data_IF_534365961722
#
_entry.id   IF_534365961722
#
_cell.length_a   1.000
_cell.length_b   1.000
_cell.length_c   1.000
_cell.angle_alpha   90.00
_cell.angle_beta   90.00
_cell.angle_gamma   90.00
#
_symmetry.space_group_name_H-M   'P 1'
#
loop_
_entity.id
_entity.type
_entity.pdbx_description
1 polymer ?
#
# COMPACT_ATOMS: atom_id res chain seq x y z
N UNK A 1 -4.01 22.73 6.84
CA UNK A 1 -3.51 21.71 7.67
C UNK A 1 -2.76 20.37 6.22
N UNK A 2 -1.31 20.34 6.36
CA UNK A 2 -1.06 19.56 5.51
C UNK A 2 -0.71 18.10 6.04
N UNK A 3 -1.58 17.17 6.44
CA UNK A 3 -1.43 15.80 6.55
C UNK A 3 0.42 15.16 6.40
N UNK A 4 1.35 15.39 6.99
CA UNK A 4 2.32 14.48 6.63
C UNK A 4 2.18 13.22 5.87
N UNK A 5 2.41 12.61 4.38
CA UNK A 5 2.38 11.60 3.57
C UNK A 5 3.40 10.66 4.60
N UNK A 6 2.85 9.47 5.05
CA UNK A 6 4.19 8.10 5.54
C UNK A 6 4.43 7.69 4.31
N UNK A 7 5.83 7.88 4.71
CA UNK A 7 6.78 6.71 4.52
C UNK A 7 6.75 6.36 2.85
N UNK A 8 6.24 6.66 1.84
CA UNK A 8 6.72 6.73 0.63
C UNK A 8 7.46 8.32 -0.59
N UNK A 9 8.46 8.12 -1.23
CA UNK A 9 8.41 9.13 -1.47
C UNK A 9 6.99 9.47 -2.42
N UNK A 10 6.55 11.01 -2.87
CA UNK A 10 5.40 11.15 -3.53
C UNK A 10 5.84 10.91 -5.22
N UNK A 11 5.37 9.47 -5.61
CA UNK A 11 5.51 9.05 -6.77
C UNK A 11 4.07 9.23 -7.58
N UNK A 12 3.22 9.87 -7.53
CA UNK A 12 1.82 10.34 -8.35
C UNK A 12 1.87 12.02 -8.41
N UNK A 13 1.96 12.72 -9.05
CA UNK A 13 2.00 14.34 -8.71
C UNK A 13 0.81 15.12 -9.83
N UNK A 14 -0.47 15.72 -9.29
CA UNK A 14 -0.77 16.53 -10.05
C UNK A 14 0.03 17.19 -11.18
N UNK A 15 -0.56 17.40 -12.26
CA UNK A 15 0.07 18.57 -13.33
C UNK A 15 -0.84 19.23 -13.43
N UNK A 16 -2.62 19.31 -13.00
CA UNK A 16 -3.41 20.58 -13.61
C UNK A 16 -4.30 19.71 -14.54
N UNK A 17 -5.24 20.36 -14.78
CA UNK A 17 -5.98 19.69 -16.68
C UNK A 17 -6.62 18.61 -16.05
N UNK A 18 -6.95 17.80 -15.15
CA UNK A 18 -7.26 16.26 -15.03
C UNK A 18 -5.99 15.25 -15.05
N UNK A 19 -4.81 15.71 -15.08
CA UNK A 19 -4.04 14.89 -15.57
C UNK A 19 -2.58 14.43 -14.21
N UNK A 20 -2.44 12.93 -14.26
CA UNK A 20 -1.02 12.84 -13.24
C UNK A 20 0.24 12.45 -13.94
N UNK A 21 1.12 12.67 -13.45
CA UNK A 21 2.36 12.23 -13.80
C UNK A 21 3.06 11.52 -12.35
N UNK A 22 3.37 10.46 -13.05
CA UNK A 22 4.27 8.98 -12.70
C UNK A 22 5.39 9.13 -12.28
N UNK A 23 6.23 9.33 -11.49
CA UNK A 23 7.38 9.31 -11.44
C UNK A 23 8.21 7.92 -10.37
N UNK A 24 9.18 7.88 -10.03
CA UNK A 24 10.35 6.90 -9.54
C UNK A 24 10.06 5.38 -9.99
N UNK A 25 10.06 5.14 -11.53
CA UNK A 25 10.03 3.68 -12.46
C UNK A 25 11.26 2.79 -11.99
N UNK A 26 11.87 3.21 -11.61
CA UNK A 26 13.44 2.31 -11.41
C UNK A 26 13.38 1.22 -10.65
N UNK A 27 12.18 0.92 -10.17
CA UNK A 27 12.13 -0.74 -9.31
C UNK A 27 10.48 -1.05 -10.21
N UNK A 28 9.85 -0.45 -11.18
CA UNK A 28 9.19 -1.22 -11.96
C UNK A 28 9.06 -2.59 -12.05
N UNK A 29 8.84 -2.97 -12.17
CA UNK A 29 8.97 -4.66 -12.82
C UNK A 29 7.26 -5.15 -13.38
N UNK A 30 8.06 -6.19 -14.93
CA UNK A 30 6.90 -7.01 -15.63
C UNK A 30 6.11 -7.91 -14.72
N UNK A 31 5.09 -7.80 -14.27
CA UNK A 31 4.66 -8.96 -13.04
C UNK A 31 3.03 -9.06 -12.95
N UNK A 32 2.55 -9.98 -12.04
CA UNK A 32 0.57 -9.94 -12.00
C UNK A 32 0.39 -8.50 -11.08
N UNK A 33 -0.11 -8.19 -12.14
CA UNK A 33 -1.35 -6.69 -11.85
C UNK A 33 -1.96 -6.72 -10.12
N UNK A 34 -2.25 -7.46 -9.94
CA UNK A 34 -2.88 -7.68 -8.53
C UNK A 34 -1.42 -7.20 -7.01
N UNK A 35 -0.69 -7.62 -7.35
CA UNK A 35 0.34 -6.78 -6.95
C UNK A 35 0.65 -4.88 -6.89
N UNK A 36 0.29 -4.79 -8.04
CA UNK A 36 0.32 -3.41 -8.02
C UNK A 36 -0.76 -2.79 -7.46
N UNK A 37 -2.05 -3.57 -7.89
CA UNK A 37 -3.30 -2.57 -7.37
C UNK A 37 -2.94 -2.78 -5.40
N UNK A 38 -2.80 -3.66 -4.95
CA UNK A 38 -2.55 -3.91 -3.49
C UNK A 38 -1.70 -3.16 -2.86
N UNK A 39 -0.37 -3.13 -3.81
CA UNK A 39 0.56 -1.95 -3.12
C UNK A 39 0.36 -0.26 -3.02
N UNK A 40 -0.53 0.51 -4.39
CA UNK A 40 -1.22 0.93 -4.42
C UNK A 40 -2.11 1.16 -2.97
N UNK A 41 -3.33 0.56 -2.90
CA UNK A 41 -4.04 0.46 -1.43
C UNK A 41 -3.12 0.69 -0.12
N UNK A 42 -2.19 -0.24 0.16
CA UNK A 42 -1.54 -0.69 1.24
C UNK A 42 -0.33 0.40 1.31
N UNK A 43 0.13 1.24 0.50
CA UNK A 43 1.34 2.06 0.86
C UNK A 43 1.08 3.01 0.62
N UNK A 44 0.14 3.84 -0.88
CA UNK A 44 -0.07 5.11 -0.90
C UNK A 44 -1.13 5.33 -0.77
N UNK A 45 -2.29 4.79 -0.10
CA UNK A 45 -3.93 5.05 0.49
C UNK A 45 -4.34 4.64 2.17
N UNK A 46 -3.05 3.89 2.39
CA UNK A 46 -3.32 3.02 3.96
C UNK A 46 -2.47 3.65 4.85
N UNK A 47 -3.22 4.38 5.61
CA UNK A 47 -2.08 4.70 6.93
C UNK A 47 -2.11 3.39 8.01
N UNK A 48 -0.78 4.01 8.36
CA UNK A 48 -0.16 2.69 9.49
C UNK A 48 -0.91 1.40 10.16
N UNK A 49 -1.84 2.51 10.95
CA UNK A 49 -2.99 1.35 11.82
C UNK A 49 -4.33 1.15 11.40
N UNK A 50 -4.95 2.09 10.30
CA UNK A 50 -5.81 2.37 10.25
C UNK A 50 -6.38 1.70 8.57
N UNK A 51 -7.44 0.79 8.76
CA UNK A 51 -7.84 0.35 7.36
C UNK A 51 -7.72 1.36 6.67
N UNK A 52 -7.62 1.59 4.68
CA UNK A 52 -7.93 1.96 3.73
C UNK A 52 -9.37 2.53 3.85
N UNK A 53 -9.76 3.85 3.79
CA UNK A 53 -11.50 4.30 3.61
C UNK A 53 -11.77 4.25 1.99
N UNK A 54 -13.25 3.01 2.51
CA UNK A 54 -13.63 2.55 1.44
C UNK A 54 -14.13 3.55 0.29
N UNK A 55 -14.18 4.44 0.37
CA UNK A 55 -14.25 5.30 -0.59
C UNK A 55 -13.12 5.27 -1.40
N UNK A 56 -11.67 5.46 -0.95
CA UNK A 56 -10.47 5.49 -1.78
C UNK A 56 -10.74 4.38 -2.46
N UNK A 57 -11.12 3.22 -1.77
CA UNK A 57 -10.68 1.48 -2.20
C UNK A 57 -11.43 1.74 -4.06
N UNK A 58 -12.79 1.83 -3.10
CA UNK A 58 -13.72 2.02 -4.40
C UNK A 58 -13.13 2.89 -5.32
N UNK A 59 -12.67 3.69 -5.34
CA UNK A 59 -11.96 5.18 -6.90
C UNK A 59 -10.92 4.36 -7.39
N UNK A 60 -10.23 3.56 -6.43
CA UNK A 60 -9.17 2.87 -7.12
C UNK A 60 -9.52 1.73 -8.46
N UNK A 61 -10.31 1.03 -7.53
CA UNK A 61 -10.93 -0.31 -8.01
C UNK A 61 -11.54 -0.02 -9.29
N UNK A 62 -12.35 1.30 -9.35
CA UNK A 62 -13.12 2.00 -10.28
C UNK A 62 -12.25 2.28 -11.60
N UNK A 63 -11.59 3.06 -11.16
CA UNK A 63 -10.13 3.63 -11.79
C UNK A 63 -9.30 2.97 -12.82
N UNK A 64 -9.05 1.79 -11.78
CA UNK A 64 -8.35 0.40 -12.80
C UNK A 64 -9.44 -0.01 -13.69
N UNK A 65 -10.74 -0.38 -13.38
CA UNK A 65 -11.76 -0.52 -14.30
C UNK A 65 -11.83 0.44 -15.43
N UNK A 66 -12.29 1.28 -15.76
CA UNK A 66 -11.99 2.52 -16.52
C UNK A 66 -11.27 2.44 -17.66
N UNK A 67 -9.67 1.78 -17.15
CA UNK A 67 -8.83 1.24 -17.90
C UNK A 67 -8.72 0.16 -18.27
N UNK A 68 -8.87 -0.79 -17.42
CA UNK A 68 -8.42 -2.42 -17.68
C UNK A 68 -9.31 -3.46 -17.99
N UNK A 69 -11.14 -2.55 -17.63
CA UNK A 69 -12.41 -3.63 -18.42
C UNK A 69 -12.56 -3.94 -16.60
N UNK A 70 -11.92 -4.68 -16.43
CA UNK A 70 -12.35 -5.41 -15.09
C UNK A 70 -10.70 -5.45 -14.22
N UNK A 71 -10.97 -5.66 -12.52
CA UNK A 71 -9.96 -6.58 -11.88
C UNK A 71 -9.30 -7.55 -12.54
N UNK A 72 -8.22 -7.68 -12.25
CA UNK A 72 -7.39 -9.22 -12.86
C UNK A 72 -7.36 -10.35 -12.12
N UNK A 73 -7.82 -11.20 -12.83
CA UNK A 73 -8.27 -12.51 -12.58
C UNK A 73 -8.06 -13.07 -11.33
N UNK A 74 -8.49 -13.71 -10.30
CA UNK A 74 -7.96 -14.26 -9.08
C UNK A 74 -7.37 -12.93 -8.18
N UNK A 75 -7.90 -11.63 -8.12
CA UNK A 75 -7.67 -10.49 -7.37
C UNK A 75 -7.85 -11.22 -5.65
N UNK A 76 -9.40 -11.41 -5.64
CA UNK A 76 -9.77 -11.71 -4.18
C UNK A 76 -8.70 -13.11 -3.57
N UNK A 77 -8.42 -14.08 -4.05
CA UNK A 77 -7.71 -14.94 -3.76
C UNK A 77 -5.82 -14.87 -3.85
N UNK A 78 -5.41 -14.16 -4.50
CA UNK A 78 -4.18 -13.40 -4.73
C UNK A 78 -3.89 -11.98 -3.87
N UNK A 79 -5.20 -11.30 -3.41
CA UNK A 79 -4.76 -9.85 -2.82
C UNK A 79 -3.71 -10.14 -1.28
N UNK A 80 -4.51 -11.61 -0.61
CA UNK A 80 -3.87 -11.52 0.86
C UNK A 80 -2.89 -11.63 1.17
N UNK A 81 -2.47 -12.19 -0.20
CA UNK A 81 -0.85 -12.72 -0.60
C UNK A 81 0.24 -11.63 -0.15
N UNK A 82 -0.63 -11.01 -1.18
CA UNK A 82 0.53 -9.25 -1.60
C UNK A 82 0.36 -8.13 -0.50
N UNK A 83 -0.81 -8.71 0.76
CA UNK A 83 -1.21 -8.18 1.30
C UNK A 83 0.13 -8.19 2.78
N UNK A 84 0.41 -9.35 2.67
CA UNK A 84 1.55 -9.84 3.41
C UNK A 84 2.62 -9.62 3.09
N UNK A 85 3.13 -9.86 2.38
CA UNK A 85 4.25 -9.32 1.24
C UNK A 85 4.76 -7.54 1.08
N UNK A 86 3.66 -7.05 1.45
CA UNK A 86 3.71 -5.61 1.41
C UNK A 86 3.81 -5.18 2.77
N UNK A 87 3.11 -5.53 3.65
CA UNK A 87 2.77 -5.53 5.08
C UNK A 87 4.94 -5.94 5.55
N UNK A 88 5.14 -6.86 4.74
CA UNK A 88 6.57 -7.44 5.64
C UNK A 88 8.20 -6.39 4.86
N UNK A 89 7.34 -6.08 3.71
CA UNK A 89 8.42 -4.81 3.06
C UNK A 89 8.39 -3.27 4.00
N UNK A 90 6.91 -3.03 4.49
CA UNK A 90 7.11 -1.91 5.46
C UNK A 90 7.38 -2.24 6.55
N UNK A 91 7.73 -3.50 7.36
CA UNK A 91 8.56 -4.02 8.39
C UNK A 91 9.37 -3.95 8.73
N UNK A 92 10.50 -3.83 7.33
CA UNK A 92 11.82 -3.89 7.29
C UNK A 92 12.07 -2.07 6.94
N UNK A 93 11.45 -1.36 7.81
CA UNK A 93 11.34 0.28 8.01
C UNK A 93 11.07 0.66 9.31
N UNK A 94 11.36 -0.14 10.16
CA UNK A 94 10.69 0.21 11.54
C UNK A 94 11.57 1.43 12.04
N UNK A 95 12.59 1.13 12.14
CA UNK A 95 13.51 2.32 12.69
C UNK A 95 13.25 3.94 12.44
N UNK A 96 13.08 3.36 11.09
CA UNK A 96 12.43 5.33 10.06
C UNK A 96 10.80 5.45 10.56
N UNK A 97 10.13 4.60 10.91
CA UNK A 97 9.29 4.81 11.28
C UNK A 97 9.03 5.72 12.88
N UNK A 98 9.50 4.02 13.44
CA UNK A 98 9.72 4.73 15.17
C UNK A 98 10.38 6.18 14.85
N UNK A 99 11.40 6.94 14.36
CA UNK A 99 11.84 7.95 14.25
C UNK A 99 10.42 9.30 13.64
N UNK A 100 10.06 8.88 12.65
CA UNK A 100 8.80 10.24 12.53
C UNK A 100 7.58 9.67 12.97
N UNK A 101 7.48 9.18 13.95
CA UNK A 101 6.21 9.30 14.32
C UNK A 101 6.43 9.42 16.28
N UNK A 102 7.74 9.24 16.62
CA UNK A 102 7.84 9.19 17.54
C UNK A 102 7.26 8.62 18.44
N UNK A 103 7.64 7.28 18.55
CA UNK A 103 7.28 6.20 19.22
C UNK A 103 8.45 4.79 18.74
N UNK A 104 8.75 4.58 19.94
CA UNK A 104 8.60 3.26 20.34
C UNK A 104 9.50 2.15 19.39
N UNK A 105 10.62 1.61 18.93
CA UNK A 105 10.77 1.26 18.15
C UNK A 105 10.56 -0.46 18.53
N UNK A 106 10.95 -0.90 19.76
CA UNK A 106 10.68 -2.36 20.29
C UNK A 106 8.84 -2.26 20.16
N UNK A 107 8.17 -1.08 20.63
CA UNK A 107 6.36 -1.48 20.29
C UNK A 107 6.16 -1.44 19.21
N UNK A 108 6.13 -0.46 18.12
CA UNK A 108 6.26 -0.89 16.36
C UNK A 108 6.20 -2.33 16.12
N UNK A 109 7.93 -2.71 16.26
CA UNK A 109 8.50 -4.28 16.04
C UNK A 109 7.29 -5.02 16.81
N UNK A 110 6.72 -4.97 17.52
CA UNK A 110 5.89 -5.98 17.90
C UNK A 110 4.69 -5.75 17.28
N UNK A 111 3.81 -4.50 17.31
CA UNK A 111 3.12 -4.58 16.42
C UNK A 111 3.46 -4.61 15.02
N UNK A 112 4.17 -4.57 13.85
CA UNK A 112 4.41 -5.32 13.02
C UNK A 112 4.60 -6.46 13.32
N UNK A 113 4.97 -7.88 14.29
CA UNK A 113 4.70 -8.96 14.21
C UNK A 113 3.21 -9.60 14.66
N UNK A 114 2.56 -8.89 15.11
CA UNK A 114 1.30 -9.07 14.91
C UNK A 114 0.46 -8.51 13.87
N UNK A 115 1.10 -7.66 13.87
CA UNK A 115 0.24 -7.19 12.23
C UNK A 115 0.71 -8.67 10.82
N UNK A 116 1.78 -8.61 10.96
CA UNK A 116 2.17 -10.13 10.14
C UNK A 116 2.00 -10.75 10.06
N UNK A 117 1.34 -11.49 11.68
CA UNK A 117 0.66 -13.42 12.03
C UNK A 117 -0.77 -13.15 11.14
N UNK A 118 -1.50 -12.01 11.58
CA UNK A 118 -2.34 -11.86 11.48
C UNK A 118 -3.01 -12.07 9.84
N UNK A 119 -1.76 -11.38 9.21
CA UNK A 119 -2.35 -11.45 7.48
C UNK A 119 -1.66 -12.86 7.23
N UNK A 120 -0.55 -13.83 7.66
CA UNK A 120 -0.31 -15.32 7.45
C UNK A 120 -1.31 -16.00 7.66
N UNK A 121 -2.19 -15.72 8.92
CA UNK A 121 -3.52 -16.52 9.06
C UNK A 121 -4.42 -16.29 7.96
N UNK A 122 -4.45 -15.45 7.46
CA UNK A 122 -5.52 -15.02 6.12
C UNK A 122 -5.03 -15.97 5.07
N UNK A 123 -4.08 -16.58 4.86
CA UNK A 123 -3.29 -17.45 3.73
C UNK A 123 -3.13 -18.46 3.95
N UNK A 124 -2.91 -18.70 5.47
CA UNK A 124 -2.94 -20.99 5.68
C UNK A 124 -4.59 -20.93 5.97
#
# INVERSE_FOLDING_TARGET
MAGRAGAGGQTCFDTGDDRLALLDWGNSVIGDPVRGLVRAREQALKTLREPTPKRLVTALHEGYRAVAGDLPPGFSERAPVYEAMIGLSTAGYVERFAGWRDESEAELTAWFRDDLDRRLSAIE
#
